data_IF_694490982445
#
_entry.id   IF_694490982445
#
_cell.length_a   1.000
_cell.length_b   1.000
_cell.length_c   1.000
_cell.angle_alpha   90.00
_cell.angle_beta   90.00
_cell.angle_gamma   90.00
#
_symmetry.space_group_name_H-M   'P 1'
#
loop_
_entity.id
_entity.type
_entity.pdbx_description
1 polymer ?
#
# COMPACT_ATOMS: atom_id res chain seq x y z
N UNK A 1 13.68 22.15 69.66
CA UNK A 1 15.08 22.13 68.70
C UNK A 1 15.09 21.00 68.25
N UNK A 2 15.06 20.90 67.10
CA UNK A 2 14.79 21.76 65.67
C UNK A 2 13.77 20.48 64.55
N UNK A 3 13.04 21.33 64.49
CA UNK A 3 11.96 20.99 63.21
C UNK A 3 12.87 21.31 62.00
N UNK A 4 13.54 20.34 61.34
CA UNK A 4 14.11 20.57 60.05
C UNK A 4 14.00 19.14 59.07
N UNK A 5 13.07 19.37 57.83
CA UNK A 5 13.28 18.86 56.96
C UNK A 5 13.03 17.35 56.61
N UNK A 6 11.35 17.13 56.53
CA UNK A 6 10.52 16.10 55.74
C UNK A 6 9.97 17.09 54.58
N UNK A 7 10.27 18.22 54.55
CA UNK A 7 9.52 18.49 53.18
C UNK A 7 10.10 18.52 52.21
N UNK A 8 11.49 18.50 52.10
CA UNK A 8 12.26 18.16 50.68
C UNK A 8 12.37 16.92 49.66
N UNK A 9 12.21 15.75 50.49
CA UNK A 9 11.94 14.45 49.94
C UNK A 9 10.97 14.26 49.27
N UNK A 10 9.76 14.92 49.47
CA UNK A 10 8.50 14.53 48.81
C UNK A 10 8.20 15.63 47.47
N UNK A 11 8.96 16.22 47.41
CA UNK A 11 8.97 17.03 45.75
C UNK A 11 10.71 16.17 44.72
N UNK A 12 10.93 15.08 44.98
CA UNK A 12 11.71 14.49 44.04
C UNK A 12 10.94 13.40 43.28
N UNK A 13 10.15 13.26 43.85
CA UNK A 13 9.82 11.75 43.53
C UNK A 13 8.53 11.92 42.24
N UNK A 14 7.98 12.87 41.96
CA UNK A 14 7.04 13.25 41.06
C UNK A 14 7.30 13.62 39.89
N UNK A 15 8.39 13.68 39.56
CA UNK A 15 9.62 14.05 38.27
C UNK A 15 9.98 12.65 37.18
N UNK A 16 9.67 11.60 37.83
CA UNK A 16 9.94 10.53 37.44
C UNK A 16 8.71 9.34 36.78
N UNK A 17 7.38 9.94 36.57
CA UNK A 17 6.51 9.13 35.76
C UNK A 17 6.11 9.37 34.58
N UNK A 18 6.81 10.33 33.76
CA UNK A 18 6.37 10.67 32.40
C UNK A 18 7.07 10.17 31.18
N UNK A 19 7.56 9.04 31.70
CA UNK A 19 8.49 8.23 30.50
C UNK A 19 7.48 7.08 30.21
N UNK A 20 7.45 7.28 28.78
CA UNK A 20 7.16 5.87 28.07
C UNK A 20 6.09 5.72 27.66
N UNK A 21 4.91 6.23 26.91
CA UNK A 21 4.38 6.13 26.32
C UNK A 21 4.83 6.29 24.80
N UNK A 22 5.75 5.74 24.39
CA UNK A 22 6.15 5.57 22.89
C UNK A 22 5.06 4.52 22.24
N UNK A 23 3.96 5.12 22.15
CA UNK A 23 3.05 4.86 21.16
C UNK A 23 3.93 4.27 20.17
N UNK A 24 4.41 2.77 19.88
CA UNK A 24 4.86 2.35 18.38
C UNK A 24 3.33 2.60 17.33
N UNK A 25 3.61 3.64 17.02
CA UNK A 25 2.57 4.00 15.93
C UNK A 25 3.05 3.28 14.34
N UNK A 26 2.44 1.43 14.17
CA UNK A 26 2.84 0.83 13.22
C UNK A 26 2.16 1.21 12.08
N UNK A 27 2.70 2.32 10.90
CA UNK A 27 2.02 2.56 9.95
C UNK A 27 1.61 1.29 9.54
N UNK A 28 -0.28 1.63 9.04
CA UNK A 28 -0.68 0.69 8.61
C UNK A 28 0.34 0.08 6.97
N UNK A 29 -0.06 -1.21 6.76
CA UNK A 29 0.97 -1.78 5.82
C UNK A 29 0.00 -1.13 4.49
N UNK A 30 1.19 -1.26 3.50
CA UNK A 30 0.76 -0.29 1.66
C UNK A 30 0.01 -1.50 0.90
N UNK A 31 -1.31 -1.84 0.79
CA UNK A 31 -1.98 -2.23 -0.45
C UNK A 31 -1.99 -2.13 -1.27
N UNK A 32 -1.37 -3.05 -2.18
CA UNK A 32 -0.89 -3.11 -3.29
C UNK A 32 -1.47 -4.22 -4.47
N UNK A 33 -1.94 -3.74 -5.77
CA UNK A 33 -2.88 -4.46 -6.05
C UNK A 33 -2.52 -5.12 -7.60
N UNK A 34 -2.29 -5.74 -8.26
CA UNK A 34 -1.66 -6.18 -9.51
C UNK A 34 -2.42 -6.86 -10.42
N UNK A 35 -2.67 -6.29 -11.62
CA UNK A 35 -3.94 -6.25 -12.89
C UNK A 35 -2.95 -7.16 -13.95
N UNK A 36 -3.27 -8.17 -13.93
CA UNK A 36 -2.75 -9.34 -15.35
C UNK A 36 -3.45 -9.83 -15.82
N UNK A 37 -3.20 -9.68 -17.34
CA UNK A 37 -4.11 -9.89 -18.53
C UNK A 37 -3.59 -11.72 -19.08
N UNK A 38 -2.79 -12.15 -18.03
CA UNK A 38 -2.93 -13.91 -18.48
C UNK A 38 -2.39 -14.51 -17.06
N UNK A 39 -2.03 -15.55 -16.92
CA UNK A 39 -2.26 -16.54 -15.60
C UNK A 39 -0.54 -16.12 -15.58
N UNK A 40 -0.37 -15.99 -14.06
CA UNK A 40 1.16 -16.30 -13.41
C UNK A 40 1.88 -17.17 -14.03
N UNK A 41 1.41 -18.36 -14.67
CA UNK A 41 2.21 -19.58 -14.38
C UNK A 41 2.31 -19.50 -16.21
N UNK A 42 2.48 -18.36 -17.38
CA UNK A 42 2.47 -18.61 -18.56
C UNK A 42 4.15 -18.76 -18.62
N UNK A 43 4.83 -18.12 -18.06
CA UNK A 43 6.30 -18.34 -18.20
C UNK A 43 6.73 -17.06 -18.78
N UNK A 44 5.40 -15.67 -19.52
CA UNK A 44 6.24 -14.86 -20.32
C UNK A 44 5.88 -13.36 -19.60
N UNK A 45 5.20 -12.52 -20.09
CA UNK A 45 4.65 -11.33 -19.43
C UNK A 45 4.12 -11.18 -18.10
N UNK A 46 3.08 -12.04 -17.72
CA UNK A 46 2.46 -11.52 -16.69
C UNK A 46 3.43 -12.57 -15.75
N UNK A 47 4.25 -13.74 -15.48
CA UNK A 47 4.72 -14.67 -14.69
C UNK A 47 6.34 -13.22 -14.28
N UNK A 48 6.86 -12.61 -15.44
CA UNK A 48 7.55 -11.30 -15.34
C UNK A 48 7.06 -10.55 -13.74
N UNK A 49 6.41 -10.01 -14.21
CA UNK A 49 5.41 -8.81 -13.78
C UNK A 49 4.95 -9.48 -12.13
N UNK A 50 4.46 -10.75 -12.13
CA UNK A 50 4.17 -11.23 -11.01
C UNK A 50 5.60 -12.09 -10.22
N UNK A 51 6.53 -12.15 -10.49
CA UNK A 51 7.99 -12.22 -9.92
C UNK A 51 8.13 -10.96 -9.16
N UNK A 52 7.69 -9.70 -9.92
CA UNK A 52 7.88 -8.36 -9.50
C UNK A 52 7.04 -7.84 -7.90
N UNK A 53 5.90 -8.83 -8.05
CA UNK A 53 4.98 -8.67 -7.13
C UNK A 53 5.41 -9.60 -5.82
N UNK A 54 6.17 -10.77 -5.84
CA UNK A 54 6.56 -12.03 -4.85
C UNK A 54 7.90 -10.58 -4.66
N UNK A 55 9.04 -10.48 -5.21
CA UNK A 55 9.78 -9.04 -4.83
C UNK A 55 9.75 -8.60 -3.96
N UNK A 56 8.56 -7.68 -3.91
CA UNK A 56 8.22 -6.53 -2.92
C UNK A 56 7.70 -7.13 -1.84
N UNK A 57 6.93 -7.96 -1.89
CA UNK A 57 6.46 -8.76 -0.58
C UNK A 57 7.68 -9.54 0.22
N UNK A 58 8.45 -10.03 -0.54
CA UNK A 58 9.67 -10.76 0.06
C UNK A 58 10.79 -9.79 1.12
N UNK A 59 10.73 -8.67 0.06
CA UNK A 59 11.67 -7.59 1.11
C UNK A 59 10.84 -6.55 1.60
N UNK A 60 9.75 -6.61 1.64
CA UNK A 60 9.09 -5.33 2.44
C UNK A 60 7.81 -6.28 3.75
N UNK A 61 8.17 -7.72 3.42
CA UNK A 61 7.37 -8.32 4.84
C UNK A 61 5.54 -7.65 5.34
N UNK A 62 5.89 -7.56 6.02
CA UNK A 62 4.67 -7.15 6.61
C UNK A 62 4.22 -5.88 6.22
N UNK A 63 5.03 -5.10 5.91
CA UNK A 63 4.38 -3.62 5.68
C UNK A 63 3.88 -3.54 4.26
N UNK A 64 3.76 -4.69 3.80
CA UNK A 64 2.93 -4.61 2.22
C UNK A 64 1.75 -5.65 2.27
N UNK A 65 0.56 -5.28 1.72
CA UNK A 65 -0.46 -6.30 1.23
C UNK A 65 -0.49 -6.54 -0.45
N UNK A 66 -0.25 -7.49 -1.00
CA UNK A 66 -0.45 -7.68 -2.50
C UNK A 66 -1.25 -8.39 -2.34
N UNK A 67 -2.36 -7.91 -3.52
CA UNK A 67 -3.41 -8.87 -4.14
C UNK A 67 -2.94 -8.87 -5.56
N UNK A 68 -3.46 -9.67 -6.39
CA UNK A 68 -3.13 -10.21 -7.52
C UNK A 68 -4.53 -10.68 -8.27
N UNK A 69 -5.14 -9.60 -9.64
CA UNK A 69 -5.76 -10.86 -10.11
C UNK A 69 -5.17 -10.87 -11.57
N UNK A 70 -5.68 -12.01 -11.97
CA UNK A 70 -5.07 -12.61 -13.45
C UNK A 70 -6.43 -12.72 -14.26
N UNK A 71 -5.41 -12.89 -15.62
CA UNK A 71 -6.84 -13.30 -16.78
C UNK A 71 -7.44 -12.24 -16.75
N UNK A 72 -7.21 -10.87 -16.61
CA UNK A 72 -8.67 -9.99 -16.60
C UNK A 72 -8.98 -9.49 -18.49
N UNK A 73 -9.40 -9.65 -18.83
CA UNK A 73 -10.13 -9.13 -20.21
C UNK A 73 -9.73 -7.68 -20.52
N UNK A 74 -9.08 -7.11 -21.31
CA UNK A 74 -8.97 -6.23 -22.17
C UNK A 74 -9.97 -4.85 -22.76
N UNK A 75 -11.18 -5.36 -22.22
CA UNK A 75 -12.61 -4.82 -22.25
C UNK A 75 -13.12 -3.77 -21.02
N UNK A 76 -14.86 -4.10 -20.90
CA UNK A 76 -15.44 -3.64 -19.67
C UNK A 76 -14.67 -4.15 -17.88
N UNK A 77 -13.87 -5.64 -19.12
CA UNK A 77 -13.86 -6.28 -17.46
C UNK A 77 -12.73 -5.70 -16.67
N UNK A 78 -11.67 -5.07 -17.45
CA UNK A 78 -10.40 -4.21 -16.99
C UNK A 78 -10.90 -3.11 -16.13
N UNK A 79 -12.10 -2.64 -16.53
CA UNK A 79 -12.14 -1.01 -15.76
C UNK A 79 -13.23 -1.40 -15.02
N UNK A 80 -14.10 -2.40 -14.79
CA UNK A 80 -14.62 -2.96 -13.49
C UNK A 80 -13.91 -3.69 -12.37
N UNK A 81 -12.86 -4.25 -12.86
CA UNK A 81 -11.54 -4.80 -11.96
C UNK A 81 -10.91 -3.57 -11.23
N UNK A 82 -9.97 -2.56 -12.04
CA UNK A 82 -9.25 -1.72 -11.38
C UNK A 82 -10.47 -0.72 -10.39
N UNK A 83 -11.21 -0.49 -10.89
CA UNK A 83 -12.64 0.08 -10.30
C UNK A 83 -12.66 -0.60 -8.96
N UNK A 84 -13.19 -2.22 -8.61
CA UNK A 84 -13.00 -2.59 -7.52
C UNK A 84 -11.59 -2.58 -6.42
N UNK A 85 -10.72 -2.47 -7.36
CA UNK A 85 -9.21 -2.65 -6.64
C UNK A 85 -9.04 -1.31 -6.32
N UNK A 86 -9.23 -0.30 -6.35
CA UNK A 86 -9.28 1.35 -6.34
C UNK A 86 -9.63 1.95 -4.72
N UNK A 87 -10.90 0.72 -4.82
CA UNK A 87 -12.09 1.27 -3.47
C UNK A 87 -10.99 0.57 -2.00
N UNK A 88 -9.86 -0.45 -2.33
CA UNK A 88 -9.32 -1.26 -1.20
C UNK A 88 -8.09 -1.23 -1.23
N UNK A 89 -7.26 -0.30 -2.19
CA UNK A 89 -5.67 -0.40 -1.87
C UNK A 89 -5.26 1.07 -2.46
N UNK A 90 -3.59 1.13 -1.97
CA UNK A 90 -3.04 2.36 -1.84
C UNK A 90 -2.93 2.63 -3.51
N UNK A 91 -2.23 2.07 -3.63
CA UNK A 91 -1.43 1.84 -5.37
C UNK A 91 -2.26 0.71 -6.03
N UNK A 92 -2.33 0.40 -7.42
CA UNK A 92 -2.69 -0.35 -8.15
C UNK A 92 -1.63 0.16 -9.29
N UNK A 93 -1.46 -1.34 -10.31
CA UNK A 93 0.17 -1.71 -11.01
C UNK A 93 -1.19 -2.61 -11.79
N UNK A 94 -0.82 -1.69 -13.28
CA UNK A 94 -1.73 -2.55 -14.03
C UNK A 94 -1.06 -2.47 -15.63
N UNK A 95 -0.37 -4.14 -15.76
CA UNK A 95 0.39 -4.70 -16.50
C UNK A 95 0.17 -5.09 -18.31
N UNK A 96 -1.49 -4.68 -19.01
CA UNK A 96 -1.52 -4.76 -20.40
C UNK A 96 -1.50 -3.27 -20.59
N UNK A 97 -0.99 -3.09 -22.27
CA UNK A 97 -1.55 -1.84 -22.81
C UNK A 97 -2.66 -1.86 -23.20
N UNK A 98 -3.67 -2.50 -23.29
CA UNK A 98 -5.14 -2.46 -23.06
C UNK A 98 -5.81 -1.85 -22.03
N UNK A 99 -4.85 -1.92 -20.49
CA UNK A 99 -5.43 -1.53 -19.71
C UNK A 99 -5.12 0.25 -19.35
N UNK A 100 -4.78 0.92 -20.66
CA UNK A 100 -4.31 2.16 -20.46
C UNK A 100 -5.43 3.43 -20.07
N UNK A 101 -6.66 3.07 -21.08
CA UNK A 101 -7.73 3.99 -21.04
C UNK A 101 -8.33 3.73 -19.76
N UNK A 102 -9.30 2.14 -19.60
CA UNK A 102 -9.16 1.90 -18.36
C UNK A 102 -8.55 2.63 -16.90
N UNK A 103 -7.32 2.47 -16.99
CA UNK A 103 -6.66 2.99 -15.43
C UNK A 103 -6.45 4.98 -15.60
N UNK A 104 -6.76 5.23 -16.98
CA UNK A 104 -6.75 6.63 -16.81
C UNK A 104 -7.68 7.01 -16.40
N UNK A 105 -9.03 6.39 -16.91
CA UNK A 105 -10.09 6.25 -16.23
C UNK A 105 -10.94 6.25 -14.88
N UNK A 106 -10.22 5.05 -14.26
CA UNK A 106 -10.68 5.13 -12.86
C UNK A 106 -9.40 5.92 -12.03
N UNK A 107 -8.23 6.44 -12.27
CA UNK A 107 -7.46 7.05 -11.52
C UNK A 107 -8.16 8.36 -11.94
N UNK A 108 -8.47 8.81 -12.52
CA UNK A 108 -9.81 10.33 -12.31
C UNK A 108 -11.02 10.69 -11.21
N UNK A 109 -10.98 8.81 -10.89
CA UNK A 109 -12.22 8.70 -10.19
C UNK A 109 -11.56 9.05 -8.33
N UNK A 110 -10.64 8.29 -8.26
CA UNK A 110 -10.01 7.96 -7.48
C UNK A 110 -8.50 8.45 -7.78
N UNK A 111 -8.35 9.65 -6.75
CA UNK A 111 -7.43 10.78 -6.83
C UNK A 111 -6.54 10.82 -5.41
N UNK A 112 -7.07 9.98 -4.75
CA UNK A 112 -6.18 9.23 -3.26
C UNK A 112 -5.26 8.01 -3.58
N UNK A 113 -5.85 7.10 -4.75
CA UNK A 113 -4.83 5.91 -5.09
C UNK A 113 -4.02 6.03 -6.05
N UNK A 114 -3.02 5.25 -5.74
CA UNK A 114 -1.94 5.58 -6.84
C UNK A 114 -1.88 4.53 -7.90
N UNK A 115 -1.47 4.59 -9.07
CA UNK A 115 -2.00 4.14 -10.22
C UNK A 115 -0.15 3.94 -11.18
N UNK A 116 0.24 3.13 -11.29
CA UNK A 116 1.18 2.74 -12.30
C UNK A 116 0.70 1.75 -13.43
N UNK A 117 1.17 2.56 -14.43
CA UNK A 117 0.92 1.43 -15.83
C UNK A 117 2.04 1.20 -16.73
N UNK A 118 2.36 -0.14 -16.96
CA UNK A 118 3.49 -0.90 -17.48
C UNK A 118 3.03 -1.16 -18.88
N UNK A 119 4.35 -0.31 -20.06
CA UNK A 119 4.22 0.57 -20.95
C UNK A 119 2.84 1.24 -21.54
N UNK A 120 2.14 2.42 -20.58
CA UNK A 120 1.20 3.38 -21.08
C UNK A 120 2.68 4.61 -21.37
N UNK A 121 2.09 5.12 -21.91
CA UNK A 121 2.45 6.77 -22.35
C UNK A 121 1.22 7.73 -21.64
N UNK A 122 0.01 7.68 -21.73
CA UNK A 122 -1.00 8.61 -21.29
C UNK A 122 -0.75 9.08 -20.46
N UNK A 123 -1.14 9.98 -19.27
CA UNK A 123 -0.89 10.66 -18.10
C UNK A 123 -2.65 11.55 -17.77
N UNK A 124 -3.40 11.35 -16.30
CA UNK A 124 -4.21 11.73 -16.24
C UNK A 124 -3.79 13.71 -16.09
N UNK A 125 -4.32 14.26 -17.37
CA UNK A 125 -4.90 15.44 -17.41
C UNK A 125 -5.33 16.14 -16.03
#
# INVERSE_FOLDING_TARGET
>A
MSNIRLTSILKLSLLSAVLAFTSNVFADPVKAAFVYIGPTGDHGWTFAHDQGAKYVKEHMGDDVVITTVESVAENSDSERTITSLARKNDIIFTTSFGYMNPTIKVAARYPDVKFEHATGYLRPT
#
